data_IF_165495749925
#
_entry.id   IF_165495749925
#
_cell.length_a   1.000
_cell.length_b   1.000
_cell.length_c   1.000
_cell.angle_alpha   90.00
_cell.angle_beta   90.00
_cell.angle_gamma   90.00
#
_symmetry.space_group_name_H-M   'P 1'
#
loop_
_entity.id
_entity.type
_entity.pdbx_description
1 polymer ?
#
# COMPACT_ATOMS: atom_id res chain seq x y z
N UNK A 1 -12.24 14.51 6.53
CA UNK A 1 -10.90 14.64 7.12
C UNK A 1 -10.27 14.62 6.57
N UNK A 2 -9.56 14.47 5.00
CA UNK A 2 -8.58 14.55 4.28
C UNK A 2 -8.56 16.21 3.64
N UNK A 3 -9.70 16.93 3.55
CA UNK A 3 -9.90 18.36 3.08
C UNK A 3 -8.81 19.24 3.44
N UNK A 4 -8.16 18.91 4.51
CA UNK A 4 -6.93 19.74 5.67
C UNK A 4 -5.37 19.04 5.36
N UNK A 5 -5.26 18.41 4.63
CA UNK A 5 -4.09 17.65 4.59
C UNK A 5 -3.14 18.26 3.43
N UNK A 6 -1.87 18.68 3.63
CA UNK A 6 -1.40 19.21 2.61
C UNK A 6 -0.31 17.97 1.89
N UNK A 7 -0.47 17.78 0.75
CA UNK A 7 -0.16 16.44 0.28
C UNK A 7 -0.66 16.50 -1.13
N UNK A 8 0.04 15.39 -1.85
CA UNK A 8 -0.24 14.70 -2.88
C UNK A 8 -1.72 14.21 -3.17
N UNK A 9 -2.85 14.58 -4.01
CA UNK A 9 -4.26 14.36 -3.87
C UNK A 9 -4.49 12.87 -4.64
N UNK A 10 -5.04 12.05 -4.49
CA UNK A 10 -5.13 10.52 -4.47
C UNK A 10 -4.94 10.18 -6.21
N UNK A 11 -5.77 11.06 -6.67
CA UNK A 11 -6.06 10.95 -8.31
C UNK A 11 -4.47 11.47 -9.25
N UNK A 12 -3.52 12.55 -8.59
CA UNK A 12 -2.22 12.40 -8.37
C UNK A 12 -1.17 11.29 -8.26
N UNK A 13 -1.49 10.49 -7.46
CA UNK A 13 -1.08 9.15 -7.22
C UNK A 13 -0.96 8.23 -8.58
N UNK A 14 -2.62 8.14 -8.84
CA UNK A 14 -2.81 7.60 -9.87
C UNK A 14 -2.41 7.49 -10.74
N UNK A 15 -1.86 8.74 -11.51
CA UNK A 15 -1.08 9.47 -12.50
C UNK A 15 0.33 9.14 -12.90
N UNK A 16 0.89 8.96 -11.68
CA UNK A 16 2.41 8.59 -11.53
C UNK A 16 1.98 7.09 -12.78
N UNK A 17 3.46 6.99 -13.17
CA UNK A 17 3.63 6.01 -14.17
C UNK A 17 3.71 4.79 -13.23
N UNK A 18 4.63 4.92 -12.24
CA UNK A 18 5.24 3.63 -11.20
C UNK A 18 5.09 4.70 -9.97
N UNK A 19 4.57 4.14 -9.30
CA UNK A 19 4.06 4.31 -7.61
C UNK A 19 4.76 2.87 -6.68
N UNK A 20 6.30 3.04 -6.51
CA UNK A 20 6.73 1.55 -5.13
C UNK A 20 6.33 1.74 -3.63
N UNK A 21 6.01 1.25 -3.55
CA UNK A 21 5.60 1.34 -1.69
C UNK A 21 7.24 0.54 -1.20
N UNK A 22 7.00 0.55 0.25
CA UNK A 22 8.49 0.34 0.85
C UNK A 22 7.32 0.33 2.38
N UNK A 23 7.22 -1.29 2.72
CA UNK A 23 6.93 -1.49 3.98
C UNK A 23 7.09 -2.84 4.34
N UNK A 24 6.90 -3.10 5.71
CA UNK A 24 7.08 -4.23 5.95
C UNK A 24 6.73 -4.41 7.97
N UNK A 25 6.20 -5.53 8.51
CA UNK A 25 6.53 -5.55 9.97
C UNK A 25 5.09 -5.83 9.56
N UNK A 26 4.34 -7.65 10.47
CA UNK A 26 3.55 -7.82 10.61
C UNK A 26 2.02 -7.41 10.91
N UNK A 27 2.09 -6.19 11.77
CA UNK A 27 0.74 -5.05 12.46
C UNK A 27 0.96 -4.45 11.28
N UNK A 28 1.73 -3.96 9.75
CA UNK A 28 0.58 -3.50 9.11
C UNK A 28 0.46 -4.13 7.97
N UNK A 29 0.14 -5.49 7.71
CA UNK A 29 -0.41 -6.81 6.67
C UNK A 29 -1.56 -6.16 6.41
N UNK A 30 -2.29 -5.80 7.22
CA UNK A 30 -3.70 -5.65 6.77
C UNK A 30 -4.02 -3.60 6.44
N UNK A 31 -2.67 -2.83 6.55
CA UNK A 31 -2.88 -1.40 5.66
C UNK A 31 -2.22 -1.70 4.29
N UNK A 32 -1.27 -2.75 4.10
CA UNK A 32 -0.63 -2.78 2.91
C UNK A 32 -1.27 -3.65 2.31
N UNK A 33 -2.21 -4.74 2.46
CA UNK A 33 -3.39 -5.02 1.86
C UNK A 33 -4.65 -4.04 1.26
N UNK A 34 -4.74 -3.21 2.10
CA UNK A 34 -5.76 -1.96 1.85
C UNK A 34 -4.97 -0.94 0.76
N UNK A 35 -3.60 -0.82 0.57
CA UNK A 35 -2.90 0.27 -0.17
C UNK A 35 -3.13 -1.08 -1.72
N UNK A 36 -2.38 -2.18 -1.25
CA UNK A 36 -2.35 -3.39 -3.20
C UNK A 36 -4.02 -3.48 -3.62
N UNK A 37 -4.50 -3.19 -2.76
CA UNK A 37 -6.26 -3.53 -3.41
C UNK A 37 -6.42 -2.06 -3.52
N UNK A 38 -6.08 -0.89 -3.19
CA UNK A 38 -6.84 1.02 -3.37
C UNK A 38 -6.15 0.82 -5.50
N UNK A 39 -5.23 0.03 -5.83
CA UNK A 39 -5.00 0.10 -7.10
C UNK A 39 -3.70 1.55 -7.39
N UNK A 40 -3.30 1.75 -5.96
CA UNK A 40 -2.62 3.26 -5.96
C UNK A 40 -1.17 3.04 -6.01
N UNK A 41 -0.46 1.23 -5.42
CA UNK A 41 0.50 1.13 -5.93
C UNK A 41 1.25 0.14 -7.15
N UNK A 42 2.05 0.19 -7.86
CA UNK A 42 2.51 -0.53 -8.57
C UNK A 42 3.41 -2.11 -8.17
N UNK A 43 3.71 -1.36 -7.20
CA UNK A 43 5.17 -1.91 -6.61
C UNK A 43 5.17 -2.10 -5.37
N UNK A 44 5.65 -3.39 -4.46
CA UNK A 44 5.73 -3.66 -3.38
C UNK A 44 7.27 -4.14 -2.95
N UNK A 45 7.93 -3.26 -2.07
CA UNK A 45 8.84 -3.57 -1.70
C UNK A 45 8.66 -4.22 -0.04
N UNK A 46 9.04 -5.67 0.27
CA UNK A 46 8.59 -5.94 1.43
C UNK A 46 9.11 -7.17 2.24
N UNK A 47 9.61 -7.31 3.68
CA UNK A 47 9.97 -8.63 4.70
C UNK A 47 8.69 -9.63 4.08
N UNK A 48 9.91 -10.73 4.37
CA UNK A 48 8.95 -12.28 3.75
C UNK A 48 7.43 -12.49 5.15
N UNK A 49 7.95 -12.30 6.16
CA UNK A 49 6.67 -12.35 6.95
C UNK A 49 5.62 -11.51 6.46
N UNK A 50 5.77 -10.31 5.99
CA UNK A 50 4.91 -9.40 5.57
C UNK A 50 4.15 -10.42 4.40
N UNK A 51 5.50 -10.31 3.62
CA UNK A 51 4.87 -10.67 2.21
C UNK A 51 4.08 -12.06 2.26
N UNK A 52 4.47 -13.44 3.50
CA UNK A 52 3.96 -14.06 3.63
C UNK A 52 2.32 -14.45 4.28
N UNK A 53 2.05 -13.49 5.40
CA UNK A 53 1.08 -13.03 5.78
C UNK A 53 -0.14 -12.36 4.93
N UNK A 54 0.33 -11.79 3.96
CA UNK A 54 -0.48 -10.93 2.72
C UNK A 54 -1.01 -12.30 1.89
N UNK A 55 -0.09 -13.34 1.43
CA UNK A 55 -0.78 -14.36 0.82
C UNK A 55 -1.29 -15.39 1.51
N UNK A 56 -1.41 -15.84 3.20
CA UNK A 56 -2.10 -16.53 3.90
C UNK A 56 -3.66 -16.14 4.37
N UNK A 57 -3.44 -14.64 4.65
CA UNK A 57 -4.85 -14.19 5.29
C UNK A 57 -5.92 -14.24 3.81
N UNK A 58 -6.72 -15.02 3.83
CA UNK A 58 -8.23 -14.75 2.64
C UNK A 58 -8.88 -14.75 4.09
N UNK A 59 -9.81 -13.69 4.10
CA UNK A 59 -11.09 -13.52 4.28
C UNK A 59 -11.69 -13.75 2.88
#
# INVERSE_FOLDING_TARGET
INDRVIGIETDGIRNIPRVVAVAGGPEKTQAVRGALNSGLIDVLITDYKTGKNLLEEQL
#
